data_IF_972581095428
#
_entry.id   IF_972581095428
#
_cell.length_a   1.000
_cell.length_b   1.000
_cell.length_c   1.000
_cell.angle_alpha   90.00
_cell.angle_beta   90.00
_cell.angle_gamma   90.00
#
_symmetry.space_group_name_H-M   'P 1'
#
loop_
_entity.id
_entity.type
_entity.pdbx_description
1 polymer ?
#
# COMPACT_ATOMS: atom_id res chain seq x y z
N UNK A 1 28.05 6.23 -34.15
CA UNK A 1 26.70 5.14 -34.00
C UNK A 1 25.52 4.99 -33.95
N UNK A 2 24.50 6.09 -34.40
CA UNK A 2 23.17 5.63 -34.43
C UNK A 2 23.03 4.02 -34.37
N UNK A 3 21.88 3.27 -33.13
CA UNK A 3 21.51 2.08 -34.02
C UNK A 3 20.35 2.03 -34.84
N UNK A 4 21.07 1.06 -35.43
CA UNK A 4 19.92 0.78 -37.02
C UNK A 4 18.57 -0.14 -36.09
N UNK A 5 17.88 0.52 -35.91
CA UNK A 5 16.08 0.08 -35.52
C UNK A 5 15.83 -0.30 -36.81
N UNK A 6 15.83 -1.65 -36.66
CA UNK A 6 15.16 -2.76 -37.61
C UNK A 6 13.52 -2.82 -37.11
N UNK A 7 12.75 -1.81 -37.75
CA UNK A 7 11.12 -1.76 -37.89
C UNK A 7 10.76 -3.31 -38.72
N UNK A 8 10.55 -4.57 -38.47
CA UNK A 8 10.44 -5.42 -39.21
C UNK A 8 8.53 -5.14 -39.23
N UNK A 9 7.87 -5.26 -40.23
CA UNK A 9 6.60 -4.95 -40.75
C UNK A 9 6.02 -6.50 -40.60
N UNK A 10 6.62 -7.51 -40.76
CA UNK A 10 5.91 -9.02 -40.67
C UNK A 10 6.00 -9.65 -39.00
N UNK A 11 4.61 -9.52 -38.65
CA UNK A 11 4.01 -10.13 -37.84
C UNK A 11 3.31 -11.32 -38.31
N UNK A 12 4.24 -12.52 -37.04
CA UNK A 12 4.40 -13.70 -37.05
C UNK A 12 3.69 -14.37 -35.77
N UNK A 13 2.81 -14.87 -35.51
CA UNK A 13 1.50 -14.88 -34.47
C UNK A 13 2.29 -16.13 -33.31
N UNK A 14 3.48 -16.86 -34.27
CA UNK A 14 4.16 -17.66 -33.75
C UNK A 14 5.82 -17.39 -32.96
N UNK A 15 5.56 -16.18 -33.66
CA UNK A 15 7.28 -15.80 -33.36
C UNK A 15 6.71 -14.58 -32.19
N UNK A 16 5.62 -14.16 -32.89
CA UNK A 16 5.88 -12.51 -32.04
C UNK A 16 5.77 -13.10 -30.68
N UNK A 17 5.98 -12.33 -29.46
CA UNK A 17 5.41 -12.71 -28.03
C UNK A 17 4.35 -12.21 -27.61
N UNK A 18 3.03 -12.50 -27.57
CA UNK A 18 1.93 -12.03 -27.14
C UNK A 18 2.47 -11.25 -25.97
N UNK A 19 3.31 -10.18 -26.11
CA UNK A 19 3.42 -8.94 -24.63
C UNK A 19 1.67 -8.67 -24.03
N UNK A 20 1.42 -9.53 -22.92
CA UNK A 20 0.53 -9.36 -22.16
C UNK A 20 1.00 -8.35 -21.72
N UNK A 21 1.50 -6.89 -21.42
CA UNK A 21 1.98 -6.16 -21.15
C UNK A 21 0.98 -5.05 -20.02
N UNK A 22 0.97 -5.14 -18.62
CA UNK A 22 -0.28 -4.61 -18.14
C UNK A 22 -1.40 -4.85 -18.04
N UNK A 23 -2.00 -5.35 -17.40
CA UNK A 23 -3.76 -5.71 -16.88
C UNK A 23 -4.04 -4.50 -16.17
N UNK A 24 -5.44 -3.94 -16.25
CA UNK A 24 -6.04 -2.51 -15.70
C UNK A 24 -5.36 -3.03 -13.54
N UNK A 25 -5.09 -4.09 -13.43
CA UNK A 25 -4.51 -4.40 -12.44
C UNK A 25 -3.73 -3.64 -11.37
N UNK A 26 -2.73 -3.49 -12.35
CA UNK A 26 -1.20 -2.48 -11.77
C UNK A 26 -1.96 -1.24 -12.11
N UNK A 27 -2.21 -0.89 -13.13
CA UNK A 27 -2.98 0.43 -12.89
C UNK A 27 -3.25 0.94 -11.39
N UNK A 28 -4.04 0.10 -11.19
CA UNK A 28 -5.09 0.54 -9.94
C UNK A 28 -4.49 0.08 -8.88
N UNK A 29 -3.44 -0.72 -8.62
CA UNK A 29 -2.31 -1.00 -7.99
C UNK A 29 -1.76 0.20 -7.05
N UNK A 30 -1.28 0.87 -8.50
CA UNK A 30 0.08 2.17 -8.52
C UNK A 30 -0.74 3.23 -7.84
N UNK A 31 -1.98 3.43 -8.16
CA UNK A 31 -2.71 4.62 -7.94
C UNK A 31 -2.78 4.63 -6.59
N UNK A 32 -3.66 3.07 -6.11
CA UNK A 32 -3.79 3.07 -4.44
C UNK A 32 -3.35 3.24 -3.46
N UNK A 33 -1.49 2.87 -3.93
CA UNK A 33 -0.31 2.98 -3.43
C UNK A 33 0.26 3.93 -3.32
N UNK A 34 0.05 5.12 -4.51
CA UNK A 34 0.40 6.68 -4.19
C UNK A 34 -0.61 7.43 -3.57
N UNK A 35 -1.92 6.70 -3.61
CA UNK A 35 -3.19 7.54 -2.77
C UNK A 35 -2.56 7.59 -1.25
N UNK A 36 -2.88 6.37 -0.70
CA UNK A 36 -2.22 5.45 0.57
C UNK A 36 -0.65 6.46 0.97
N UNK A 37 -0.04 6.01 0.14
CA UNK A 37 1.56 7.28 0.68
C UNK A 37 1.45 8.68 0.91
N UNK A 38 0.80 9.20 -0.14
CA UNK A 38 0.16 10.89 0.32
C UNK A 38 -0.44 10.82 1.66
N UNK A 39 -1.86 10.23 1.71
CA UNK A 39 -2.30 10.04 2.79
C UNK A 39 -1.54 9.38 3.88
N UNK A 40 -0.59 8.77 4.22
CA UNK A 40 0.25 8.46 5.20
C UNK A 40 0.98 9.94 5.86
N UNK A 41 1.65 10.03 4.35
CA UNK A 41 2.37 11.87 4.79
C UNK A 41 1.69 13.01 5.51
N UNK A 42 0.73 13.24 4.93
CA UNK A 42 -0.69 14.30 5.02
C UNK A 42 -0.66 13.97 6.79
N UNK A 43 -0.82 12.45 7.12
CA UNK A 43 -1.13 12.01 8.59
C UNK A 43 -0.10 12.31 9.56
N UNK A 44 0.73 12.30 8.94
CA UNK A 44 2.23 12.26 9.65
C UNK A 44 2.73 13.55 10.03
N UNK A 45 2.35 14.53 8.83
CA UNK A 45 2.50 16.02 9.24
C UNK A 45 1.08 16.63 10.36
N UNK A 46 0.22 15.97 10.31
CA UNK A 46 -1.22 16.44 10.96
C UNK A 46 -1.17 15.89 12.27
N UNK A 47 -0.61 14.65 12.58
CA UNK A 47 -0.03 14.21 14.21
C UNK A 47 0.92 15.51 14.65
N UNK A 48 1.94 15.51 14.38
CA UNK A 48 2.64 16.76 14.47
C UNK A 48 2.28 18.35 14.75
N UNK A 49 1.01 18.39 14.25
CA UNK A 49 0.72 19.39 14.58
C UNK A 49 -0.07 19.78 15.74
N UNK A 50 -0.69 17.85 15.49
CA UNK A 50 -1.48 17.83 16.92
C UNK A 50 -0.44 17.79 18.30
N UNK A 51 0.63 17.12 17.97
CA UNK A 51 1.96 17.53 19.27
C UNK A 51 2.15 18.61 19.30
N UNK A 52 1.73 20.04 18.75
CA UNK A 52 2.04 21.50 18.58
C UNK A 52 0.88 21.85 19.18
N UNK A 53 -0.30 21.62 19.54
CA UNK A 53 -1.45 22.24 19.86
C UNK A 53 -2.76 21.81 19.14
N UNK A 54 -2.79 21.78 18.00
CA UNK A 54 -3.75 21.70 17.03
C UNK A 54 -4.40 20.51 17.59
N UNK A 55 -5.80 20.99 16.66
CA UNK A 55 -6.80 19.76 17.03
C UNK A 55 -6.67 18.44 16.76
N UNK A 56 -6.62 17.89 17.68
CA UNK A 56 -6.74 15.99 17.55
C UNK A 56 -7.47 15.49 16.60
N UNK A 57 -9.05 15.68 16.29
CA UNK A 57 -10.00 15.38 15.54
C UNK A 57 -10.35 15.84 14.00
N UNK A 58 -8.51 16.25 13.40
CA UNK A 58 -8.78 15.87 11.77
C UNK A 58 -8.93 15.01 11.75
N UNK A 59 -9.45 15.21 10.28
CA UNK A 59 -9.56 13.62 8.94
C UNK A 59 -8.27 13.15 8.71
N UNK A 60 -7.33 13.64 8.87
CA UNK A 60 -5.82 13.30 8.41
C UNK A 60 -5.41 12.91 9.69
N UNK A 61 -5.74 13.22 11.20
CA UNK A 61 -5.08 12.12 12.12
C UNK A 61 -5.92 11.14 12.66
N UNK A 62 -7.17 11.59 12.14
CA UNK A 62 -8.04 10.50 12.84
C UNK A 62 -8.92 9.06 12.14
N UNK A 63 -9.05 9.63 10.45
CA UNK A 63 -9.76 8.72 9.87
C UNK A 63 -8.65 8.15 8.65
N UNK A 64 -7.29 8.92 8.21
CA UNK A 64 -6.95 8.54 7.26
C UNK A 64 -6.09 7.27 7.48
N UNK A 65 -5.37 7.02 8.60
CA UNK A 65 -4.97 5.77 8.70
C UNK A 65 -5.73 4.39 8.60
N UNK A 66 -7.34 4.94 8.74
CA UNK A 66 -8.05 3.34 8.98
C UNK A 66 -8.50 3.18 7.02
N UNK A 67 -8.81 4.53 6.87
CA UNK A 67 -9.29 4.53 5.46
C UNK A 67 -7.89 3.77 4.04
N UNK A 68 -6.29 4.63 4.24
CA UNK A 68 -5.29 3.96 4.07
C UNK A 68 -5.17 2.42 4.00
N UNK A 69 -5.30 1.99 5.24
CA UNK A 69 -5.64 0.26 5.41
C UNK A 69 -6.48 -0.49 4.42
N UNK A 70 -7.53 0.59 4.65
CA UNK A 70 -8.38 -0.34 3.47
C UNK A 70 -8.52 0.01 2.11
N UNK A 71 -7.70 0.74 1.91
CA UNK A 71 -7.47 1.50 0.16
C UNK A 71 -5.82 0.65 -0.13
N UNK A 72 -5.31 0.21 0.51
CA UNK A 72 -4.14 -0.63 0.49
C UNK A 72 -4.63 -2.20 0.25
N UNK A 73 -5.49 -2.70 1.05
CA UNK A 73 -6.04 -3.81 1.19
C UNK A 73 -6.71 -3.89 -0.21
N UNK A 74 -7.10 -3.33 -0.76
CA UNK A 74 -7.77 -2.80 -2.43
C UNK A 74 -7.08 -3.02 -3.62
N UNK A 75 -5.77 -2.43 -3.28
CA UNK A 75 -4.48 -2.38 -4.01
C UNK A 75 -4.04 -3.60 -4.42
N UNK A 76 -3.39 -4.18 -3.00
CA UNK A 76 -3.27 -5.14 -2.55
C UNK A 76 -4.04 -6.48 -3.69
N UNK A 77 -5.38 -6.57 -3.71
CA UNK A 77 -6.34 -7.57 -3.94
C UNK A 77 -6.34 -7.43 -5.63
N UNK A 78 -6.00 -6.28 -6.03
CA UNK A 78 -6.21 -6.13 -7.38
C UNK A 78 -4.68 -6.86 -7.85
N UNK A 79 -3.43 -6.39 -7.55
CA UNK A 79 -2.54 -7.03 -7.71
C UNK A 79 -2.36 -8.41 -7.61
N UNK A 80 -2.76 -9.09 -6.56
CA UNK A 80 -3.12 -10.63 -6.36
C UNK A 80 -3.89 -11.32 -7.22
N UNK A 81 -4.84 -10.55 -8.07
CA UNK A 81 -5.75 -10.83 -9.29
C UNK A 81 -5.10 -10.83 -10.78
N UNK A 82 -3.81 -10.01 -10.67
CA UNK A 82 -3.10 -10.33 -12.09
C UNK A 82 -2.10 -11.07 -11.29
N UNK A 83 -1.82 -11.76 -10.50
CA UNK A 83 -0.86 -12.80 -10.13
C UNK A 83 -1.12 -14.17 -10.67
N UNK A 84 -0.23 -14.83 -11.45
CA UNK A 84 -0.33 -16.42 -12.65
C UNK A 84 -0.18 -17.06 -11.56
N UNK A 85 0.21 -17.04 -9.98
CA UNK A 85 0.58 -17.96 -9.02
C UNK A 85 0.33 -17.72 -8.31
N UNK A 86 -0.65 -17.27 -8.08
CA UNK A 86 -1.12 -16.86 -6.60
C UNK A 86 -0.84 -17.57 -5.18
N UNK A 87 -0.89 -18.77 -4.96
CA UNK A 87 -0.04 -19.55 -3.98
C UNK A 87 1.56 -19.62 -3.46
N UNK A 88 2.33 -18.79 -4.92
CA UNK A 88 3.56 -18.72 -4.73
C UNK A 88 3.78 -17.10 -4.40
N UNK A 89 3.23 -16.48 -3.95
CA UNK A 89 3.09 -15.01 -3.80
C UNK A 89 4.02 -15.05 -2.52
N UNK A 90 4.10 -15.89 -1.44
CA UNK A 90 5.22 -15.93 -0.05
C UNK A 90 6.46 -15.44 -0.58
N UNK A 91 6.73 -16.58 -1.90
CA UNK A 91 7.94 -16.23 -1.99
C UNK A 91 8.68 -15.35 -2.65
N UNK A 92 8.06 -14.19 -3.33
CA UNK A 92 8.39 -13.00 -3.16
C UNK A 92 9.18 -11.98 -1.92
N UNK A 93 8.72 -12.47 -0.70
CA UNK A 93 8.82 -12.59 0.61
C UNK A 93 9.73 -12.90 1.16
N UNK A 94 10.29 -13.77 1.10
CA UNK A 94 11.49 -14.96 1.41
C UNK A 94 12.71 -14.85 0.78
N UNK A 95 12.48 -14.29 -0.62
CA UNK A 95 13.78 -14.50 -1.40
C UNK A 95 14.19 -13.18 -1.54
N UNK A 96 14.78 -12.46 -0.92
CA UNK A 96 15.40 -11.18 -0.85
C UNK A 96 16.40 -10.79 -1.91
N UNK A 97 16.15 -10.17 -3.18
CA UNK A 97 17.27 -9.72 -4.18
C UNK A 97 17.49 -7.91 -4.00
N UNK A 98 19.11 -7.59 -3.37
CA UNK A 98 18.79 -6.36 -3.27
C UNK A 98 19.53 -5.44 -4.64
N UNK A 99 19.14 -6.62 -6.32
CA UNK A 99 19.17 -5.59 -7.20
C UNK A 99 18.15 -5.57 -8.04
N UNK A 100 17.21 -6.11 -7.16
CA UNK A 100 15.65 -5.87 -7.97
C UNK A 100 14.96 -4.83 -7.27
N UNK A 101 14.31 -3.88 -8.12
CA UNK A 101 13.73 -3.36 -7.55
C UNK A 101 11.94 -3.25 -6.88
N UNK A 102 11.46 -4.50 -7.30
CA UNK A 102 10.33 -5.47 -7.03
C UNK A 102 10.73 -6.20 -5.29
N UNK A 103 11.91 -6.73 -5.40
CA UNK A 103 11.95 -7.09 -3.96
C UNK A 103 12.41 -5.81 -3.13
N UNK A 104 12.48 -4.85 -3.49
CA UNK A 104 12.89 -3.79 -2.58
C UNK A 104 11.36 -2.94 -2.18
N UNK A 105 10.14 -3.16 -3.14
CA UNK A 105 8.91 -2.33 -3.27
C UNK A 105 8.09 -3.79 -2.25
N UNK A 106 8.73 -4.81 -2.14
CA UNK A 106 7.38 -6.05 -1.11
C UNK A 106 7.96 -5.50 0.24
N UNK A 107 9.46 -5.45 0.17
CA UNK A 107 9.79 -5.10 1.61
C UNK A 107 9.05 -3.73 2.47
N UNK A 108 9.18 -2.57 1.53
CA UNK A 108 8.52 -1.42 1.42
C UNK A 108 7.08 -1.33 1.99
N UNK A 109 6.56 -2.26 1.35
CA UNK A 109 5.24 -2.62 1.29
C UNK A 109 4.64 -3.40 3.04
N UNK A 110 5.74 -4.37 3.27
CA UNK A 110 5.38 -4.64 4.34
C UNK A 110 5.45 -3.35 5.80
N UNK A 111 6.24 -2.80 6.07
CA UNK A 111 6.02 -1.78 6.62
C UNK A 111 5.47 -0.75 6.44
N UNK A 112 4.99 -0.15 5.17
CA UNK A 112 3.48 0.13 5.30
C UNK A 112 2.63 -0.46 5.82
N UNK A 113 2.02 -1.24 5.86
CA UNK A 113 1.24 -2.43 5.94
C UNK A 113 1.82 -2.36 7.79
N UNK A 114 2.68 -2.62 8.32
CA UNK A 114 2.83 -2.42 10.00
C UNK A 114 2.54 -1.28 10.58
N UNK A 115 2.91 -0.32 9.83
CA UNK A 115 2.87 1.28 10.12
C UNK A 115 0.85 1.98 9.92
N UNK A 116 0.84 1.74 9.09
CA UNK A 116 -1.04 1.69 8.75
C UNK A 116 -1.51 0.50 9.79
N UNK A 117 -1.38 -0.73 9.92
CA UNK A 117 -2.03 -1.19 10.55
C UNK A 117 -1.86 -0.56 12.54
N UNK A 118 -0.58 -0.75 13.07
CA UNK A 118 -0.72 0.26 14.04
C UNK A 118 -0.95 1.39 14.16
N UNK A 119 -1.20 2.48 13.42
CA UNK A 119 -1.86 3.72 13.30
C UNK A 119 -3.39 3.02 13.35
N UNK A 120 -3.93 2.37 12.46
CA UNK A 120 -5.52 1.77 12.65
C UNK A 120 -5.65 1.37 13.48
N UNK A 121 -4.70 0.96 14.63
CA UNK A 121 -4.78 0.29 15.39
C UNK A 121 -5.20 1.28 16.97
N UNK A 122 -4.75 2.10 16.62
CA UNK A 122 -3.80 3.25 18.16
C UNK A 122 -5.32 4.00 18.23
N UNK A 123 -5.41 4.50 16.66
CA UNK A 123 -6.54 5.74 16.22
C UNK A 123 -8.33 5.04 16.09
N UNK A 124 -8.40 3.62 16.36
CA UNK A 124 -9.82 2.71 16.02
C UNK A 124 -10.37 3.33 17.48
N UNK A 125 -10.07 2.93 18.93
CA UNK A 125 -10.82 3.90 20.10
C UNK A 125 -11.86 5.03 19.47
N UNK A 126 -10.96 5.98 19.34
CA UNK A 126 -10.95 7.50 19.39
C UNK A 126 -12.25 7.96 17.63
N UNK A 127 -11.83 6.41 16.52
CA UNK A 127 -12.71 6.97 15.44
C UNK A 127 -14.16 6.30 15.14
N UNK A 128 -13.86 5.16 16.33
CA UNK A 128 -15.39 4.49 16.48
C UNK A 128 -15.55 4.08 17.82
N UNK A 129 -16.33 4.88 18.88
CA UNK A 129 -16.22 4.91 20.05
C UNK A 129 -17.11 3.39 20.50
N UNK A 130 -17.94 3.12 19.29
CA UNK A 130 -18.68 1.95 19.72
C UNK A 130 -17.96 0.73 19.95
N UNK A 131 -16.75 0.80 18.88
CA UNK A 131 -15.86 -0.89 18.83
C UNK A 131 -14.88 -0.04 20.46
N UNK A 132 -14.68 0.86 20.53
CA UNK A 132 -13.37 1.08 21.71
C UNK A 132 -14.22 0.36 23.12
N UNK A 133 -15.68 0.78 23.01
CA UNK A 133 -15.65 -0.17 24.10
C UNK A 133 -16.01 -1.39 24.17
N UNK A 134 -15.73 -2.45 23.40
CA UNK A 134 -15.77 -3.10 23.18
C UNK A 134 -14.53 -4.01 23.52
N UNK A 135 -13.53 -3.68 23.09
CA UNK A 135 -12.31 -4.01 22.86
C UNK A 135 -11.47 -3.36 23.93
N UNK A 136 -11.55 -3.29 25.46
CA UNK A 136 -10.50 -2.25 26.67
C UNK A 136 -9.18 -2.33 26.30
N UNK A 137 -8.54 -3.53 26.19
CA UNK A 137 -7.24 -3.44 26.01
C UNK A 137 -6.44 -2.45 25.06
N UNK A 138 -7.61 -1.97 24.05
CA UNK A 138 -6.94 -0.86 22.95
C UNK A 138 -6.68 0.67 23.24
N UNK A 139 -7.75 0.89 24.48
CA UNK A 139 -7.98 2.16 24.84
C UNK A 139 -6.51 2.32 25.93
N UNK A 140 -6.22 1.56 26.71
CA UNK A 140 -5.22 1.57 27.28
C UNK A 140 -3.78 2.01 26.50
N UNK A 141 -3.50 1.24 25.15
CA UNK A 141 -2.61 1.70 24.35
C UNK A 141 -2.57 2.99 23.78
N UNK A 142 -4.04 3.42 23.64
CA UNK A 142 -4.45 4.95 23.10
C UNK A 142 -3.97 6.04 24.06
N UNK A 143 -4.52 5.78 25.56
CA UNK A 143 -3.89 6.39 26.51
C UNK A 143 -2.55 6.75 26.81
N UNK A 144 -1.94 5.75 26.37
CA UNK A 144 -0.05 6.03 27.13
C UNK A 144 1.00 6.26 25.73
N UNK A 145 0.04 7.13 24.91
CA UNK A 145 1.10 7.59 23.34
C UNK A 145 0.40 8.97 23.11
#
# INVERSE_FOLDING_TARGET
>A
MSPLELTTTRHNPLVDPSLHVWGWEIPVYLFLGGLVAGMMILGGLALRRVARGDDPKSFFSLQAPLLGFVLINLGMGALFLDLAHKLYVWRVYLTFQPTSPMSWGSWVLILVYAALLVSALVRLPEAWPWLGQRVPPLRRWSDAL
#
